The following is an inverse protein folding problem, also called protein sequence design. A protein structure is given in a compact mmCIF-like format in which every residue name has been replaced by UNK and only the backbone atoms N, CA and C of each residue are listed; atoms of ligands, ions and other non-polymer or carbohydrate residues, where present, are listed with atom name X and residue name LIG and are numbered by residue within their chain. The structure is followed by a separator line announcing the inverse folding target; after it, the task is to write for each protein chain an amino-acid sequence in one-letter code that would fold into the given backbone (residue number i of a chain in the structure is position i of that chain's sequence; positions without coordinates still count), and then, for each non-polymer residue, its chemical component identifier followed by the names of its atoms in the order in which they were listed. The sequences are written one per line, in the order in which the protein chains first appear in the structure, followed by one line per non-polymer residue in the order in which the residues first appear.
data_IF_063310683264
#
_entry.id   IF_063310683264
#
_cell.length_a   1.000
_cell.length_b   1.000
_cell.length_c   1.000
_cell.angle_alpha   90.00
_cell.angle_beta   90.00
_cell.angle_gamma   90.00
#
_symmetry.space_group_name_H-M   'P 1'
#
loop_
_entity.id
_entity.type
_entity.pdbx_description
1 polymer ?
#
# COMPACT_ATOMS: atom_id res chain seq x y z
N UNK A 1 -1.06 4.50 30.42
CA UNK A 1 -0.81 3.05 30.23
C UNK A 1 0.36 2.48 29.86
N UNK A 2 1.04 1.75 30.81
CA UNK A 2 2.14 1.20 30.01
C UNK A 2 1.29 -0.25 28.91
N UNK A 3 2.23 -0.14 27.82
CA UNK A 3 1.82 -1.35 26.88
C UNK A 3 2.70 -2.21 27.64
N UNK A 4 2.41 -3.75 27.85
CA UNK A 4 2.97 -4.55 27.68
C UNK A 4 2.76 -5.85 26.70
N UNK A 5 3.49 -6.32 26.24
CA UNK A 5 3.73 -7.50 25.17
C UNK A 5 3.79 -8.86 25.83
N UNK A 6 2.28 -9.36 25.85
CA UNK A 6 2.13 -10.71 26.75
C UNK A 6 2.73 -12.12 25.96
N UNK A 7 3.05 -11.93 24.13
CA UNK A 7 3.77 -12.62 23.58
C UNK A 7 4.00 -12.38 22.46
N UNK A 8 4.42 -13.44 21.11
CA UNK A 8 4.45 -13.25 19.87
C UNK A 8 3.93 -14.07 19.49
N UNK A 9 3.28 -13.77 18.55
CA UNK A 9 2.26 -14.66 17.59
C UNK A 9 2.86 -15.15 16.06
N UNK A 10 2.73 -15.87 15.49
CA UNK A 10 3.01 -16.37 14.20
C UNK A 10 1.51 -16.48 13.02
N UNK A 11 1.79 -15.42 12.55
CA UNK A 11 0.25 -15.23 11.45
C UNK A 11 0.26 -16.26 10.43
N UNK A 12 1.53 -16.31 9.69
CA UNK A 12 1.71 -17.07 8.66
C UNK A 12 3.28 -16.85 8.70
N UNK A 13 3.73 -18.63 8.51
CA UNK A 13 5.16 -18.80 7.89
C UNK A 13 5.27 -19.94 7.18
N UNK A 14 6.41 -19.70 6.05
CA UNK A 14 6.20 -21.11 5.47
C UNK A 14 7.31 -20.80 4.41
N UNK A 15 8.41 -21.77 4.50
CA UNK A 15 9.47 -22.09 3.85
C UNK A 15 10.02 -21.54 2.66
N UNK A 16 9.30 -22.07 2.10
CA UNK A 16 9.21 -22.14 0.22
C UNK A 16 8.78 -20.22 0.02
N UNK A 17 8.44 -19.60 0.62
CA UNK A 17 7.95 -18.05 0.84
C UNK A 17 8.27 -16.98 1.32
N UNK A 18 8.91 -15.94 0.74
CA UNK A 18 9.00 -15.14 1.31
C UNK A 18 8.28 -13.42 1.63
N UNK A 19 8.17 -13.29 2.86
CA UNK A 19 6.58 -12.90 3.29
C UNK A 19 6.93 -11.29 3.63
N UNK A 20 7.82 -10.49 3.44
CA UNK A 20 8.24 -8.97 3.59
C UNK A 20 8.28 -8.31 2.57
N UNK A 21 8.22 -6.92 2.67
CA UNK A 21 8.24 -6.18 3.84
C UNK A 21 6.37 -5.89 3.67
N UNK A 22 5.75 -5.13 4.58
CA UNK A 22 4.56 -4.68 4.40
C UNK A 22 3.26 -5.08 4.94
N UNK A 23 2.94 -5.89 5.62
CA UNK A 23 1.20 -6.29 6.15
C UNK A 23 0.58 -5.36 6.63
N UNK A 24 -0.90 -4.78 6.58
CA UNK A 24 -1.51 -4.66 7.13
C UNK A 24 -2.73 -5.34 7.96
N UNK A 25 -3.30 -4.64 8.74
CA UNK A 25 -3.90 -5.29 9.71
C UNK A 25 -5.62 -4.74 10.02
N UNK A 26 -6.67 -5.14 9.71
CA UNK A 26 -8.08 -4.45 10.47
C UNK A 26 -8.92 -5.53 10.90
N UNK A 27 -9.01 -4.87 12.24
CA UNK A 27 -10.08 -5.45 13.30
C UNK A 27 -11.09 -5.02 13.16
N UNK A 28 -12.24 -6.08 12.35
CA UNK A 28 -13.79 -6.24 12.68
C UNK A 28 -14.41 -6.15 13.69
N UNK A 29 -15.52 -5.64 14.50
CA UNK A 29 -16.23 -6.18 15.53
C UNK A 29 -16.08 -7.80 16.16
N UNK A 30 -16.69 -7.86 17.35
CA UNK A 30 -16.62 -9.83 17.72
C UNK A 30 -15.37 -10.51 17.41
N UNK A 31 -13.90 -10.07 17.43
CA UNK A 31 -12.54 -10.45 17.33
C UNK A 31 -11.98 -10.92 16.38
N UNK A 32 -12.46 -10.76 14.98
CA UNK A 32 -12.39 -11.18 13.57
C UNK A 32 -11.13 -10.26 13.14
N UNK A 33 -10.12 -10.63 13.13
CA UNK A 33 -9.18 -9.85 12.42
C UNK A 33 -8.74 -10.52 10.71
N UNK A 34 -8.26 -9.29 9.77
CA UNK A 34 -8.02 -9.59 9.10
C UNK A 34 -6.91 -9.13 8.58
N UNK A 35 -5.55 -10.28 8.16
CA UNK A 35 -4.16 -9.66 7.80
C UNK A 35 -3.83 -9.66 6.37
N UNK A 36 -3.62 -8.44 5.79
CA UNK A 36 -3.07 -8.46 4.53
C UNK A 36 -1.46 -8.31 4.28
N UNK A 37 -1.41 -9.42 3.48
CA UNK A 37 0.94 -9.34 3.53
C UNK A 37 0.72 -9.60 2.29
N UNK A 38 1.91 -9.48 1.57
CA UNK A 38 2.89 -9.98 0.68
C UNK A 38 3.44 -11.28 0.20
N UNK A 39 3.05 -12.22 -0.79
CA UNK A 39 4.19 -13.49 -0.52
C UNK A 39 4.48 -13.42 -1.88
N UNK A 40 5.87 -13.89 -1.80
CA UNK A 40 6.29 -14.64 -3.19
C UNK A 40 6.95 -16.20 -3.45
N UNK A 41 8.12 -16.77 -3.70
CA UNK A 41 8.97 -17.70 -3.55
C UNK A 41 10.30 -17.38 -3.12
N UNK A 42 10.57 -17.94 -1.63
CA UNK A 42 11.59 -17.60 -1.16
C UNK A 42 12.90 -17.53 -2.10
N UNK A 43 13.68 -17.04 -2.11
CA UNK A 43 15.14 -17.09 -2.69
C UNK A 43 15.81 -16.54 -1.74
N UNK A 44 16.11 -16.25 -0.45
CA UNK A 44 16.48 -16.58 0.55
C UNK A 44 17.69 -16.92 0.89
N UNK A 45 17.67 -18.25 0.41
CA UNK A 45 18.95 -19.01 0.54
C UNK A 45 20.27 -18.78 -0.38
N UNK A 46 19.48 -18.54 -1.77
CA UNK A 46 20.44 -17.58 -2.63
C UNK A 46 20.70 -16.29 -2.05
N UNK A 47 20.39 -15.79 -1.49
CA UNK A 47 20.31 -14.25 -1.13
C UNK A 47 20.29 -12.97 -1.47
N UNK A 48 19.00 -13.59 -2.29
CA UNK A 48 18.13 -12.78 -2.69
C UNK A 48 16.78 -12.35 -1.63
N UNK A 49 16.52 -11.12 -0.91
CA UNK A 49 15.63 -10.38 -1.13
C UNK A 49 15.14 -9.09 -1.87
N UNK A 50 14.19 -9.08 -1.49
CA UNK A 50 14.05 -7.67 -2.48
C UNK A 50 12.26 -6.62 -1.75
N UNK A 51 12.12 -5.68 -2.53
CA UNK A 51 11.00 -5.26 -2.30
C UNK A 51 9.85 -5.05 -2.95
N UNK A 52 10.12 -5.60 -4.21
CA UNK A 52 9.14 -6.02 -5.38
C UNK A 52 10.25 -7.25 -5.93
N UNK A 53 9.11 -7.94 -6.71
CA UNK A 53 9.04 -9.50 -7.47
C UNK A 53 7.88 -9.44 -8.59
N UNK A 54 8.34 -9.60 -9.48
CA UNK A 54 6.88 -9.59 -10.94
C UNK A 54 5.81 -11.04 -10.50
N UNK A 55 6.23 -12.22 -9.54
CA UNK A 55 5.52 -12.87 -8.90
C UNK A 55 5.18 -12.91 -7.63
N UNK A 56 4.94 -11.55 -7.28
CA UNK A 56 4.65 -10.97 -5.90
C UNK A 56 2.72 -11.12 -5.61
N UNK A 57 2.43 -12.02 -5.06
CA UNK A 57 0.97 -12.09 -4.73
C UNK A 57 0.69 -11.36 -3.45
N UNK A 58 -0.63 -10.81 -3.04
CA UNK A 58 -0.94 -10.28 -2.06
C UNK A 58 -1.82 -11.25 -1.45
N UNK A 59 -2.26 -11.30 -0.23
CA UNK A 59 -2.87 -12.22 0.56
C UNK A 59 -3.49 -11.92 1.78
N UNK A 60 -4.57 -12.27 1.99
CA UNK A 60 -5.56 -11.91 2.89
C UNK A 60 -5.59 -12.91 3.68
N UNK A 61 -5.38 -13.24 4.95
CA UNK A 61 -5.23 -14.19 6.50
C UNK A 61 -5.84 -13.63 7.28
N UNK A 62 -7.16 -14.84 8.02
CA UNK A 62 -7.98 -14.40 8.76
C UNK A 62 -7.78 -15.04 9.90
N UNK A 63 -8.78 -14.48 10.84
CA UNK A 63 -9.05 -15.04 12.39
C UNK A 63 -9.86 -14.60 13.09
N UNK A 64 -10.59 -15.58 13.58
CA UNK A 64 -12.04 -15.83 14.16
C UNK A 64 -12.31 -15.74 15.88
N UNK A 65 -11.37 -15.82 16.08
CA UNK A 65 -10.98 -16.26 17.52
C UNK A 65 -10.26 -15.32 18.28
N UNK A 66 -9.83 -13.29 17.81
CA UNK A 66 -8.83 -12.81 18.20
C UNK A 66 -7.62 -13.16 18.25
N UNK A 67 -6.87 -13.53 17.48
CA UNK A 67 -6.08 -14.01 16.32
C UNK A 67 -4.93 -15.20 16.76
N UNK A 68 -5.43 -15.83 17.86
CA UNK A 68 -5.37 -17.17 18.04
C UNK A 68 -5.71 -18.35 17.00
N UNK A 69 -6.02 -18.08 16.32
CA UNK A 69 -5.81 -19.08 14.79
C UNK A 69 -6.11 -18.08 13.81
N UNK A 70 -5.42 -18.57 12.33
CA UNK A 70 -5.37 -18.27 11.22
C UNK A 70 -5.87 -19.30 10.35
N UNK A 71 -6.70 -18.67 9.05
CA UNK A 71 -6.97 -19.53 7.98
C UNK A 71 -5.48 -19.40 7.00
N UNK A 72 -5.92 -20.19 6.06
CA UNK A 72 -4.80 -20.36 5.02
C UNK A 72 -5.12 -18.96 4.40
N UNK A 73 -3.52 -18.56 3.72
CA UNK A 73 -3.83 -17.30 3.07
C UNK A 73 -4.67 -17.38 1.16
N UNK A 74 -5.23 -16.36 1.33
CA UNK A 74 -6.39 -16.16 0.15
C UNK A 74 -5.92 -15.63 -0.94
N UNK A 75 -4.99 -15.37 -2.02
CA UNK A 75 -4.29 -14.36 -2.78
C UNK A 75 -5.59 -14.01 -3.43
N UNK A 76 -5.22 -12.61 -3.50
CA UNK A 76 -5.96 -11.81 -4.22
C UNK A 76 -6.13 -10.41 -5.05
N UNK A 77 -4.46 -10.18 -5.43
CA UNK A 77 -4.06 -9.36 -6.09
C UNK A 77 -2.22 -10.12 -6.39
N UNK A 78 -1.97 -9.65 -7.86
CA UNK A 78 -0.80 -9.96 -8.70
C UNK A 78 0.22 -9.05 -8.73
N UNK A 79 1.65 -8.93 -8.34
CA UNK A 79 2.44 -7.82 -8.71
C UNK A 79 2.20 -7.05 -8.28
N UNK A 80 1.72 -6.59 -7.53
CA UNK A 80 1.29 -5.04 -6.16
C UNK A 80 2.69 -4.94 -4.84
N UNK A 81 2.60 -4.20 -4.79
CA UNK A 81 3.44 -3.99 -3.10
C UNK A 81 2.47 -3.27 -2.76
N UNK A 82 3.42 -3.24 -0.84
CA UNK A 82 2.77 -2.77 0.36
C UNK A 82 0.76 -2.63 0.46
N UNK A 83 0.79 -4.08 0.68
CA UNK A 83 -1.05 -4.26 0.92
C UNK A 83 -1.62 -3.30 2.42
N UNK A 84 -1.89 -2.17 1.98
CA UNK A 84 -3.03 -1.55 2.79
C UNK A 84 -4.21 -1.21 3.39
N UNK A 85 -4.68 -1.95 4.81
CA UNK A 85 -6.29 -2.53 4.45
C UNK A 85 -6.36 -1.13 5.66
N UNK A 86 -7.90 -0.81 5.50
CA UNK A 86 -8.74 -0.05 5.80
C UNK A 86 -9.89 -0.43 5.85
N UNK A 87 -10.38 -0.73 7.22
CA UNK A 87 -11.96 -1.09 7.45
C UNK A 87 -12.53 0.68 7.89
N UNK A 88 -13.90 0.85 6.59
CA UNK A 88 -14.80 1.50 6.89
C UNK A 88 -15.53 1.58 8.02
N UNK A 89 -16.13 2.93 8.94
CA UNK A 89 -16.83 2.55 9.79
C UNK A 89 -18.55 1.78 9.17
N UNK A 90 -18.68 2.08 8.13
CA UNK A 90 -20.10 1.25 7.43
C UNK A 90 -19.79 -0.36 7.03
N UNK A 91 -18.18 -0.66 7.16
CA UNK A 91 -18.30 -2.01 6.80
C UNK A 91 -17.65 -2.50 5.85
N UNK A 92 -16.96 -1.55 5.01
CA UNK A 92 -16.56 -1.42 3.96
C UNK A 92 -14.77 -1.36 3.90
N UNK A 93 -14.01 -2.42 3.01
CA UNK A 93 -12.51 -2.07 2.81
C UNK A 93 -12.21 -1.14 1.88
N UNK A 94 -11.19 -0.53 2.21
CA UNK A 94 -10.67 0.26 1.04
C UNK A 94 -8.88 -0.29 1.02
N UNK A 95 -8.38 -0.94 -0.13
CA UNK A 95 -6.79 -1.35 -0.38
C UNK A 95 -6.39 -0.33 -1.07
N UNK A 96 -5.32 0.36 -0.38
CA UNK A 96 -4.53 0.99 -1.13
C UNK A 96 -3.15 0.29 -1.86
N UNK A 97 -2.44 0.39 -2.31
CA UNK A 97 -1.43 -0.21 -2.98
C UNK A 97 -0.57 0.32 -4.45
N UNK A 98 0.60 -0.03 -4.23
CA UNK A 98 1.15 0.57 -5.56
C UNK A 98 1.84 -0.70 -6.23
N UNK A 99 1.99 -0.87 -7.61
CA UNK A 99 2.90 -1.56 -8.06
C UNK A 99 3.66 -1.19 -9.31
N UNK A 100 4.66 -1.30 -9.49
CA UNK A 100 5.62 -1.44 -10.84
C UNK A 100 5.32 -2.48 -11.81
N UNK A 101 5.10 -2.04 -13.05
CA UNK A 101 4.89 -2.69 -14.06
C UNK A 101 5.67 -3.49 -14.86
N UNK A 102 6.02 -4.75 -15.50
CA UNK A 102 6.96 -5.59 -15.33
C UNK A 102 6.51 -5.20 -17.74
N UNK A 103 7.36 -4.96 -17.64
CA UNK A 103 7.49 -4.10 -19.14
C UNK A 103 8.50 -4.92 -20.05
N UNK A 104 8.65 -4.74 -21.39
CA UNK A 104 9.68 -5.11 -22.41
C UNK A 104 10.93 -4.13 -22.38
N UNK A 105 11.74 -4.44 -22.82
CA UNK A 105 13.03 -3.15 -22.33
C UNK A 105 13.04 -2.15 -22.93
N UNK A 106 12.65 -2.50 -24.48
CA UNK A 106 12.49 -1.45 -25.27
C UNK A 106 11.55 -0.47 -24.68
N UNK A 107 10.83 -0.90 -24.03
CA UNK A 107 9.03 0.04 -23.29
C UNK A 107 10.34 0.87 -22.24
N UNK A 108 10.82 0.05 -21.19
CA UNK A 108 11.65 0.62 -20.45
C UNK A 108 12.86 1.47 -20.62
N UNK A 109 13.21 1.62 -21.33
CA UNK A 109 14.70 2.36 -21.83
C UNK A 109 14.21 3.51 -22.82
N UNK A 110 12.91 3.59 -23.21
CA UNK A 110 12.00 4.90 -23.77
C UNK A 110 11.34 5.88 -22.70
N UNK A 111 11.75 5.48 -21.56
CA UNK A 111 11.33 6.07 -20.58
C UNK A 111 12.32 7.09 -20.09
N UNK A 112 11.94 7.91 -19.29
CA UNK A 112 12.87 9.10 -18.36
C UNK A 112 13.67 7.82 -17.25
N UNK A 113 15.13 8.02 -17.57
CA UNK A 113 16.27 7.12 -16.53
C UNK A 113 15.93 8.00 -14.98
N UNK A 114 14.84 7.52 -14.72
CA UNK A 114 14.23 8.20 -13.19
C UNK A 114 14.08 7.07 -12.43
N UNK A 115 14.26 7.12 -10.80
CA UNK A 115 13.80 6.59 -9.78
C UNK A 115 12.41 5.78 -9.97
N UNK A 116 11.90 5.02 -9.96
CA UNK A 116 10.61 4.46 -10.42
C UNK A 116 10.85 3.57 -12.00
N UNK A 117 11.90 3.83 -13.02
CA UNK A 117 12.22 2.87 -13.91
C UNK A 117 13.20 2.05 -13.46
N UNK A 118 13.17 0.67 -13.74
CA UNK A 118 13.76 -0.55 -13.28
C UNK A 118 14.53 -0.94 -14.71
N UNK A 119 15.98 -0.87 -15.02
CA UNK A 119 16.19 -1.94 -16.03
C UNK A 119 16.89 -2.78 -15.50
N UNK A 120 17.09 -4.18 -16.69
CA UNK A 120 17.67 -5.35 -16.54
C UNK A 120 16.82 -6.51 -16.24
N UNK A 121 17.36 -7.61 -15.25
CA UNK A 121 16.97 -9.04 -15.82
C UNK A 121 15.11 -8.93 -15.64
N UNK A 122 14.38 -8.08 -15.14
CA UNK A 122 12.98 -7.42 -14.93
C UNK A 122 12.54 -5.71 -15.32
N UNK A 123 12.86 -6.07 -16.51
CA UNK A 123 12.54 -4.25 -16.74
C UNK A 123 10.76 -4.10 -16.29
N UNK A 124 10.92 -2.45 -15.77
CA UNK A 124 10.10 -2.28 -15.17
C UNK A 124 9.49 -0.73 -14.92
N UNK A 125 7.90 -0.36 -14.72
CA UNK A 125 7.71 1.04 -14.92
C UNK A 125 6.75 1.19 -13.68
N UNK A 126 7.26 2.17 -12.92
CA UNK A 126 6.05 2.12 -11.69
C UNK A 126 4.57 2.60 -12.14
N UNK A 127 3.60 2.04 -11.94
CA UNK A 127 2.28 2.54 -12.29
C UNK A 127 1.59 2.92 -11.24
N UNK A 128 1.98 3.98 -10.73
CA UNK A 128 1.36 4.66 -9.15
C UNK A 128 0.69 4.06 -8.12
N UNK A 129 -0.12 4.23 -7.23
CA UNK A 129 -0.96 3.93 -6.37
C UNK A 129 -2.37 3.69 -7.00
N UNK A 130 -2.58 2.67 -6.57
CA UNK A 130 -4.46 2.25 -7.04
C UNK A 130 -4.74 2.40 -5.63
N UNK A 131 -6.16 2.24 -5.52
CA UNK A 131 -7.32 2.35 -4.71
C UNK A 131 -8.53 1.17 -4.95
N UNK A 132 -8.42 0.14 -4.26
CA UNK A 132 -9.78 -0.94 -4.45
C UNK A 132 -10.33 -0.91 -3.29
N UNK A 133 -11.75 -0.84 -3.88
CA UNK A 133 -13.30 -0.81 -2.81
C UNK A 133 -13.60 -2.61 -2.85
N UNK A 134 -14.10 -2.92 -1.01
CA UNK A 134 -14.21 -4.35 -1.57
C UNK A 134 -16.02 -3.89 -0.80
N UNK A 135 -16.92 -4.59 -1.02
CA UNK A 135 -17.89 -4.13 -0.39
C UNK A 135 -18.66 -5.36 0.43
N UNK A 136 -17.77 -6.31 0.24
CA UNK A 136 -18.11 -8.16 0.94
C UNK A 136 -16.81 -8.44 1.95
N UNK A 137 -16.15 -7.31 2.66
CA UNK A 137 -15.26 -7.94 3.30
C UNK A 137 -13.80 -8.73 2.93
N UNK A 138 -13.22 -8.03 1.61
CA UNK A 138 -12.21 -8.56 0.83
C UNK A 138 -13.14 -10.04 0.53
N UNK A 139 -13.66 -10.46 0.21
CA UNK A 139 -14.24 -11.25 -0.68
C UNK A 139 -14.60 -11.43 -1.97
N UNK A 140 -14.47 -10.26 -2.90
CA UNK A 140 -14.47 -9.25 -3.72
C UNK A 140 -13.67 -8.18 -3.75
N UNK A 141 -13.23 -7.36 -5.05
CA UNK A 141 -12.77 -6.02 -5.09
C UNK A 141 -12.93 -5.60 -6.59
N UNK A 142 -13.78 -4.43 -6.80
CA UNK A 142 -14.24 -3.69 -7.63
C UNK A 142 -12.19 -3.30 -8.69
N UNK A 143 -13.15 -2.25 -9.56
CA UNK A 143 -12.18 -1.71 -10.20
C UNK A 143 -10.82 -0.89 -9.16
N UNK A 144 -10.32 -0.92 -9.70
CA UNK A 144 -9.28 0.13 -8.98
C UNK A 144 -9.23 1.99 -9.62
N UNK A 145 -9.31 2.66 -8.71
CA UNK A 145 -9.04 3.92 -9.11
C UNK A 145 -7.65 4.55 -8.67
N UNK A 146 -6.80 5.21 -9.65
CA UNK A 146 -5.57 5.65 -9.58
C UNK A 146 -5.27 7.03 -9.07
N UNK A 147 -4.20 7.23 -7.99
CA UNK A 147 -4.25 8.50 -7.65
C UNK A 147 -3.79 9.23 -8.69
N UNK A 148 -4.10 11.04 -9.00
CA UNK A 148 -3.70 11.55 -10.11
C UNK A 148 -3.83 13.12 -9.71
N UNK A 149 -3.28 13.51 -10.51
CA UNK A 149 -3.64 15.51 -10.40
C UNK A 149 -2.81 16.11 -9.22
N UNK A 150 -1.22 15.43 -9.23
CA UNK A 150 -0.24 16.19 -8.47
C UNK A 150 0.46 17.01 -9.44
N UNK A 151 0.81 17.84 -9.03
CA UNK A 151 1.38 19.29 -10.14
C UNK A 151 2.74 19.04 -10.62
N UNK A 152 2.99 19.13 -12.01
CA UNK A 152 4.19 19.14 -12.30
C UNK A 152 4.79 17.43 -12.12
N UNK A 153 3.94 16.42 -11.62
CA UNK A 153 4.20 15.11 -11.68
C UNK A 153 3.47 14.38 -12.86
N UNK A 154 3.94 13.91 -14.36
CA UNK A 154 3.66 13.11 -15.07
C UNK A 154 3.80 11.44 -14.98
N UNK A 155 3.04 10.88 -15.51
CA UNK A 155 3.37 9.25 -16.21
C UNK A 155 4.77 9.43 -16.30
N UNK A 156 5.00 8.18 -15.96
CA UNK A 156 6.79 8.13 -16.76
C UNK A 156 6.36 7.33 -17.64
N UNK A 157 5.32 6.81 -18.22
CA UNK A 157 4.90 6.12 -19.40
C UNK A 157 3.38 6.39 -20.06
N UNK A 158 2.90 6.91 -20.87
CA UNK A 158 1.50 7.42 -21.61
C UNK A 158 0.38 6.30 -20.68
N UNK A 159 1.01 4.99 -20.71
CA UNK A 159 -0.68 4.13 -20.96
C UNK A 159 -0.14 3.54 -18.84
N UNK A 160 0.35 4.59 -18.20
CA UNK A 160 0.73 4.43 -17.00
C UNK A 160 0.07 5.51 -16.15
N UNK A 161 -0.56 4.79 -14.32
CA UNK A 161 -0.71 6.64 -13.75
C UNK A 161 0.85 7.27 -13.18
N UNK A 162 0.67 8.10 -12.92
CA UNK A 162 1.46 9.37 -11.91
C UNK A 162 2.14 8.33 -10.97
N UNK A 163 3.62 8.44 -10.90
CA UNK A 163 4.73 7.64 -10.10
C UNK A 163 4.36 8.11 -9.11
N UNK A 164 3.72 7.85 -7.76
CA UNK A 164 3.16 7.84 -6.27
C UNK A 164 2.85 6.68 -5.66
N UNK A 165 4.06 6.06 -4.68
CA UNK A 165 3.83 5.20 -4.11
C UNK A 165 2.71 5.45 -2.49
N UNK A 166 2.25 4.31 -2.41
CA UNK A 166 1.73 4.41 -0.90
C UNK A 166 2.30 3.38 0.02
N UNK A 167 2.03 3.84 1.32
CA UNK A 167 2.38 3.05 2.37
C UNK A 167 2.00 4.07 3.82
N UNK A 168 0.63 3.51 4.62
CA UNK A 168 0.51 3.85 5.32
C UNK A 168 -1.15 3.49 5.39
N UNK A 169 -2.17 4.28 6.12
CA UNK A 169 -3.58 4.44 5.64
C UNK A 169 -4.21 5.42 5.07
N UNK A 170 -5.66 4.81 4.38
CA UNK A 170 -6.44 5.64 4.43
C UNK A 170 -6.79 5.83 5.60
N UNK A 171 -7.45 7.36 5.97
CA UNK A 171 -8.17 7.79 7.74
C UNK A 171 -9.83 7.79 6.97
N UNK A 172 -10.60 7.57 7.76
CA UNK A 172 -11.86 8.25 7.63
C UNK A 172 -12.27 9.10 9.05
N UNK A 173 -12.37 10.77 8.41
CA UNK A 173 -12.32 11.77 9.24
C UNK A 173 -13.67 11.31 9.98
N UNK A 174 -13.76 12.38 11.06
CA UNK A 174 -15.29 12.20 11.78
C UNK A 174 -16.08 13.17 10.63
N UNK A 175 -15.75 13.45 9.78
CA UNK A 175 -16.40 14.32 9.27
C UNK A 175 -16.76 13.35 7.44
N UNK A 176 -16.62 12.00 7.54
CA UNK A 176 -16.73 11.29 6.59
C UNK A 176 -15.75 10.90 5.33
N UNK A 177 -15.19 12.31 5.63
CA UNK A 177 -14.11 12.57 4.41
C UNK A 177 -12.83 11.36 4.67
N UNK A 178 -12.75 10.88 3.43
CA UNK A 178 -11.51 10.12 3.30
C UNK A 178 -9.94 10.79 2.70
N UNK A 179 -9.22 10.44 3.50
CA UNK A 179 -7.71 11.16 3.38
C UNK A 179 -6.96 9.90 3.16
N UNK A 180 -5.54 10.04 2.16
CA UNK A 180 -4.44 8.89 1.96
C UNK A 180 -3.58 10.32 1.58
N UNK A 181 -2.14 9.77 2.06
CA UNK A 181 -0.86 10.14 1.89
C UNK A 181 -0.32 8.99 0.57
N UNK A 182 0.70 9.70 -0.66
CA UNK A 182 1.29 8.92 -1.28
C UNK A 182 2.77 10.08 -1.41
N UNK A 183 3.59 9.14 -2.01
CA UNK A 183 5.17 10.17 -2.00
C UNK A 183 5.16 9.50 -3.60
N UNK A 184 6.00 10.68 -4.35
CA UNK A 184 6.43 10.50 -5.57
C UNK A 184 7.68 9.86 -5.16
N UNK A 185 8.80 9.58 -6.92
CA UNK A 185 9.93 9.07 -6.66
C UNK A 185 10.97 9.97 -6.86
N UNK A 186 10.83 11.22 -6.59
CA UNK A 186 12.06 12.22 -6.66
C UNK A 186 12.85 11.95 -5.83
N UNK A 187 14.18 12.67 -5.47
CA UNK A 187 14.83 12.63 -4.41
C UNK A 187 15.63 13.73 -4.36
N UNK A 188 15.03 14.82 -3.08
CA UNK A 188 13.92 13.92 -1.75
C UNK A 188 12.97 13.73 -2.37
N UNK A 189 12.59 12.57 -2.08
CA UNK A 189 10.65 12.52 -1.61
C UNK A 189 9.93 13.54 -1.25
N UNK A 190 9.20 13.92 -2.21
CA UNK A 190 7.71 14.69 -1.50
C UNK A 190 6.58 13.90 -1.44
N UNK A 191 5.77 13.46 -0.26
CA UNK A 191 4.53 13.37 0.23
C UNK A 191 3.62 14.14 0.26
N UNK A 192 2.42 13.83 -0.44
CA UNK A 192 1.20 14.60 -0.97
C UNK A 192 0.21 13.92 -0.45
N UNK A 193 -0.83 14.88 0.37
CA UNK A 193 -2.51 14.57 -0.01
C UNK A 193 -3.12 14.42 -0.78
N UNK A 194 -4.18 13.20 -0.68
CA UNK A 194 -5.40 13.25 -1.52
C UNK A 194 -6.77 13.19 -0.72
N UNK A 195 -7.83 13.18 -1.16
CA UNK A 195 -8.77 12.97 -0.35
C UNK A 195 -10.48 12.58 -1.34
N UNK A 196 -10.74 12.05 -0.51
CA UNK A 196 -12.49 11.52 -1.28
C UNK A 196 -13.38 11.86 -0.70
N UNK A 197 -14.39 12.56 -0.97
CA UNK A 197 -15.64 12.94 -0.68
C UNK A 197 -17.02 11.94 -1.04
N UNK A 198 -16.34 11.14 -2.03
CA UNK A 198 -17.37 9.69 -2.84
C UNK A 198 -17.07 8.55 -2.28
N UNK A 199 -16.76 8.11 -1.03
CA UNK A 199 -16.75 6.97 -0.09
C UNK A 199 -15.04 6.02 -0.92
N UNK A 200 -14.27 6.81 -1.57
CA UNK A 200 -12.99 6.62 -1.85
C UNK A 200 -13.81 5.97 -3.37
N UNK A 201 -14.24 6.70 -4.05
CA UNK A 201 -14.25 6.18 -5.75
C UNK A 201 -13.35 7.44 -6.50
N UNK A 202 -13.42 8.41 -5.85
CA UNK A 202 -12.26 9.32 -6.55
C UNK A 202 -11.09 10.17 -5.38
N UNK A 203 -10.28 10.35 -6.39
CA UNK A 203 -9.18 10.93 -5.33
C UNK A 203 -8.20 12.36 -5.93
N UNK A 204 -8.87 13.42 -5.71
CA UNK A 204 -8.05 14.38 -6.41
C UNK A 204 -7.09 14.60 -5.16
N UNK A 205 -6.17 15.07 -5.96
CA UNK A 205 -5.11 16.16 -4.92
C UNK A 205 -5.47 17.14 -4.17
N UNK A 206 -5.28 16.77 -3.13
CA UNK A 206 -5.14 18.17 -1.69
C UNK A 206 -4.25 19.07 -2.24
N UNK A 207 -2.91 18.68 -1.09
CA UNK A 207 -1.70 19.19 -1.54
C UNK A 207 -0.68 18.60 -0.90
N UNK A 208 0.08 19.07 -0.99
CA UNK A 208 2.00 18.62 -0.75
C UNK A 208 2.01 18.45 1.27
N UNK A 209 2.29 17.59 1.51
CA UNK A 209 2.29 17.49 2.77
C UNK A 209 4.01 17.99 3.43
N UNK A 210 5.03 16.90 3.03
CA UNK A 210 6.43 17.55 3.30
C UNK A 210 7.45 17.12 2.04
N UNK A 211 8.50 17.77 1.79
CA UNK A 211 9.38 17.14 1.10
C UNK A 211 10.27 16.45 2.00
N UNK A 212 11.27 15.54 1.86
CA UNK A 212 12.33 14.65 2.67
C UNK A 212 11.48 13.65 3.39
N UNK A 213 10.41 13.35 2.65
CA UNK A 213 9.45 12.22 3.43
C UNK A 213 9.09 11.43 2.43
N UNK A 214 8.76 9.98 2.79
CA UNK A 214 7.51 9.13 2.36
C UNK A 214 6.60 8.28 3.15
N UNK A 215 6.77 7.58 3.44
CA UNK A 215 5.87 5.92 3.96
C UNK A 215 4.88 7.38 5.19
N UNK A 216 3.79 7.41 4.96
CA UNK A 216 2.77 8.33 5.94
C UNK A 216 2.14 7.11 6.29
N UNK A 217 1.87 7.55 8.13
CA UNK A 217 0.19 7.31 8.72
C UNK A 217 -0.27 8.69 8.64
N UNK A 218 -1.52 8.70 8.93
CA UNK A 218 -2.50 9.63 9.30
C UNK A 218 -3.31 9.74 10.26
N UNK A 219 -3.63 10.16 11.39
CA UNK A 219 -4.50 10.39 12.79
C UNK A 219 -5.06 11.97 12.70
N UNK A 220 -6.49 11.90 12.93
CA UNK A 220 -7.27 13.15 13.03
C UNK A 220 -7.11 12.76 14.96
N UNK A 221 -6.83 14.11 15.34
CA UNK A 221 -6.65 14.45 16.40
C UNK A 221 -8.34 14.74 17.19
N UNK A 222 -8.25 14.53 18.67
CA UNK A 222 -9.84 14.95 19.29
C UNK A 222 -10.32 16.76 18.34
N UNK A 223 -9.12 17.23 18.48
CA UNK A 223 -9.40 18.38 17.93
C UNK A 223 -10.06 18.83 17.00
N UNK A 224 -9.62 17.60 15.94
CA UNK A 224 -9.72 17.65 14.40
C UNK A 224 -8.83 18.01 13.42
N UNK A 225 -7.48 18.13 14.27
CA UNK A 225 -6.31 18.47 13.40
C UNK A 225 -6.03 17.09 12.65
N UNK A 226 -5.45 17.61 11.96
CA UNK A 226 -4.22 16.43 11.09
C UNK A 226 -2.95 16.08 11.81
N UNK A 227 -2.68 15.09 12.18
CA UNK A 227 -1.21 14.72 12.04
C UNK A 227 -0.61 13.54 11.42
N UNK A 228 0.38 13.87 10.56
CA UNK A 228 0.97 13.28 9.88
C UNK A 228 2.58 12.51 10.40
N UNK A 229 2.22 11.27 10.61
CA UNK A 229 3.77 10.50 10.84
C UNK A 229 4.58 10.05 9.63
N UNK A 230 5.71 10.10 9.42
CA UNK A 230 6.17 10.31 8.13
C UNK A 230 7.86 9.59 8.58
N UNK A 231 7.77 8.39 7.42
CA UNK A 231 9.63 8.13 7.51
C UNK A 231 10.19 9.38 6.96
N UNK A 232 11.54 9.78 7.60
CA UNK A 232 12.20 10.65 6.61
C UNK A 232 13.14 10.35 5.48
N UNK A 233 12.89 10.60 4.61
CA UNK A 233 13.84 10.44 3.34
C UNK A 233 15.16 10.95 3.48
N UNK A 234 16.33 10.03 3.26
CA UNK A 234 17.92 10.42 3.59
C UNK A 234 18.40 9.60 4.83
N UNK A 235 17.71 8.46 5.61
CA UNK A 235 18.01 7.85 7.13
C UNK A 235 18.47 6.17 6.91
N UNK A 236 18.66 5.51 5.83
CA UNK A 236 18.45 4.18 5.38
C UNK A 236 19.81 4.10 5.36
#
# INVERSE_FOLDING_TARGET
MSVEVEGFHTIYKNADHYCGPGPSVVVEGNGRVTVAFRKVKSWLNEGHSGHWHPGTELCLTRSVDYGQSWSDPQVFLGGYQCPCLTLLRDGKLIHSTHKTELVRTDVADSCAQVRGVHTGLWPGVHSGTAIWRSEDFGATWGEPVHLSGVPDLEPLHSNLAIPVATRGNVIEMKSGRLLISAYDLTDPNSAYLFCSDDQGRSWPYQSRIAEGFNETFLYETDSGDLAAFMRNWGGD
#
